data_IF_758641939566
#
_entry.id   IF_758641939566
#
_cell.length_a   1.000
_cell.length_b   1.000
_cell.length_c   1.000
_cell.angle_alpha   90.00
_cell.angle_beta   90.00
_cell.angle_gamma   90.00
#
_symmetry.space_group_name_H-M   'P 1'
#
loop_
_entity.id
_entity.type
_entity.pdbx_description
1 polymer ?
#
# COMPACT_ATOMS: atom_id res chain seq x y z
N UNK A 1 -4.41 22.42 -19.49
CA UNK A 1 -4.19 20.91 -19.71
C UNK A 1 -3.09 20.60 -19.40
N UNK A 2 -2.81 19.50 -18.30
CA UNK A 2 -1.42 18.61 -18.36
C UNK A 2 -1.22 17.94 -19.83
N UNK A 3 -0.13 18.17 -20.49
CA UNK A 3 0.41 17.25 -21.49
C UNK A 3 0.57 15.83 -20.78
N UNK A 4 0.74 14.59 -21.53
CA UNK A 4 0.68 13.40 -21.11
C UNK A 4 1.67 12.86 -22.45
N UNK A 5 2.68 11.98 -21.88
CA UNK A 5 3.20 11.23 -22.75
C UNK A 5 2.65 9.61 -23.21
N UNK A 6 2.36 9.60 -24.77
CA UNK A 6 1.65 8.74 -25.01
C UNK A 6 2.61 7.07 -25.20
N UNK A 7 3.56 7.85 -25.47
CA UNK A 7 4.37 5.93 -25.54
C UNK A 7 4.23 5.62 -24.31
N UNK A 8 4.59 4.42 -24.28
CA UNK A 8 5.05 3.43 -23.43
C UNK A 8 6.56 3.75 -22.59
N UNK A 9 6.55 4.02 -21.37
CA UNK A 9 8.01 3.70 -21.42
C UNK A 9 8.84 2.91 -21.00
N UNK A 10 10.33 3.95 -21.56
CA UNK A 10 11.29 2.36 -21.42
C UNK A 10 10.58 1.57 -20.27
N UNK A 11 10.98 2.20 -19.12
CA UNK A 11 11.39 1.24 -17.79
C UNK A 11 9.84 1.09 -17.14
N UNK A 12 9.07 0.71 -18.50
CA UNK A 12 7.36 0.30 -17.83
C UNK A 12 7.39 -1.17 -17.07
N UNK A 13 8.28 -1.86 -17.66
CA UNK A 13 8.22 -3.38 -16.97
C UNK A 13 8.89 -3.49 -14.95
N UNK A 14 9.74 -2.30 -15.01
CA UNK A 14 10.49 -2.28 -13.47
C UNK A 14 9.23 -1.63 -12.80
N UNK A 15 8.36 -0.53 -13.24
CA UNK A 15 7.32 0.68 -13.09
C UNK A 15 6.54 -0.67 -12.16
N UNK A 16 5.94 -1.48 -13.40
CA UNK A 16 4.87 -2.39 -13.42
C UNK A 16 5.32 -3.35 -11.77
N UNK A 17 7.21 -4.07 -11.99
CA UNK A 17 7.44 -4.69 -10.94
C UNK A 17 6.93 -4.02 -9.41
N UNK A 18 7.32 -2.52 -9.71
CA UNK A 18 7.35 -1.77 -8.44
C UNK A 18 6.26 -1.47 -7.83
N UNK A 19 4.96 -1.25 -8.95
CA UNK A 19 3.76 -1.03 -8.35
C UNK A 19 3.08 -2.47 -8.19
N UNK A 20 3.35 -3.27 -8.14
CA UNK A 20 2.87 -4.78 -8.25
C UNK A 20 3.46 -5.57 -6.78
N UNK A 21 4.78 -4.65 -5.96
CA UNK A 21 5.52 -5.14 -4.92
C UNK A 21 4.89 -5.00 -3.62
N UNK A 22 4.57 -6.11 -3.43
CA UNK A 22 3.56 -6.24 -1.45
C UNK A 22 4.27 -5.64 -0.92
N UNK A 23 5.24 -5.38 -0.58
CA UNK A 23 6.17 -5.60 0.46
C UNK A 23 6.58 -3.87 0.75
N UNK A 24 6.42 -3.08 0.19
CA UNK A 24 6.51 -1.68 0.01
C UNK A 24 5.55 -0.80 -0.36
N UNK A 25 4.57 0.08 0.13
CA UNK A 25 3.95 0.60 -0.47
C UNK A 25 3.99 2.11 -1.00
N UNK A 26 5.38 2.36 -0.16
CA UNK A 26 5.84 3.55 -1.35
C UNK A 26 6.76 3.50 -2.71
N UNK A 27 7.30 2.42 -2.48
CA UNK A 27 7.78 1.68 -4.05
C UNK A 27 6.45 1.28 -5.19
N UNK A 28 5.17 1.16 -4.51
CA UNK A 28 3.79 1.22 -5.40
C UNK A 28 3.57 2.25 -5.48
N UNK A 29 3.41 3.29 -4.45
CA UNK A 29 3.10 4.93 -4.61
C UNK A 29 4.25 5.76 -5.47
N UNK A 30 5.48 5.29 -5.56
CA UNK A 30 6.35 5.99 -6.65
C UNK A 30 5.95 5.51 -7.72
N UNK A 31 5.74 4.53 -8.00
CA UNK A 31 5.71 4.03 -9.33
C UNK A 31 4.37 4.71 -9.94
N UNK A 32 3.26 4.44 -9.41
CA UNK A 32 1.68 5.14 -9.88
C UNK A 32 2.21 6.65 -9.79
N UNK A 33 2.87 7.53 -9.23
CA UNK A 33 3.36 9.28 -9.57
C UNK A 33 4.28 8.70 -10.87
N UNK A 34 4.89 8.24 -10.96
CA UNK A 34 5.84 8.14 -12.35
C UNK A 34 4.67 7.70 -13.50
N UNK A 35 3.99 6.59 -13.11
CA UNK A 35 2.60 6.33 -14.13
C UNK A 35 1.99 7.24 -15.02
N UNK A 36 1.95 8.19 -13.89
CA UNK A 36 0.62 9.52 -13.81
C UNK A 36 1.27 10.03 -14.96
N UNK A 37 2.33 10.27 -15.46
CA UNK A 37 2.75 10.68 -16.85
C UNK A 37 2.17 10.24 -17.85
N UNK A 38 2.25 8.85 -17.88
CA UNK A 38 2.02 8.08 -18.87
C UNK A 38 0.74 7.78 -19.54
N UNK A 39 0.14 8.50 -20.47
CA UNK A 39 -1.55 8.01 -20.55
C UNK A 39 -1.29 7.02 -21.99
N UNK A 40 -1.25 5.70 -21.88
CA UNK A 40 -0.58 4.76 -22.45
C UNK A 40 -1.66 3.79 -21.91
N UNK A 41 -2.44 2.66 -22.74
CA UNK A 41 -3.34 1.72 -22.36
C UNK A 41 -2.90 0.87 -21.29
N UNK A 42 -1.86 0.07 -21.04
CA UNK A 42 -1.33 -0.31 -20.09
C UNK A 42 -0.93 0.10 -19.17
N UNK A 43 -0.58 1.08 -19.13
CA UNK A 43 -0.37 2.11 -17.62
C UNK A 43 -1.62 2.33 -16.86
N UNK A 44 -2.67 3.01 -18.07
CA UNK A 44 -4.02 2.98 -17.26
C UNK A 44 -4.71 1.45 -16.61
N UNK A 45 -4.57 0.70 -17.32
CA UNK A 45 -4.88 -1.23 -16.96
C UNK A 45 -4.14 -1.22 -15.64
N UNK A 46 -3.04 -1.21 -15.61
CA UNK A 46 -2.30 -1.16 -14.20
C UNK A 46 -2.46 -0.19 -13.21
N UNK A 47 -3.09 0.70 -13.20
CA UNK A 47 -3.54 1.40 -12.36
C UNK A 47 -5.16 1.64 -12.13
N UNK A 48 -5.92 0.81 -13.08
CA UNK A 48 -6.83 0.28 -12.99
C UNK A 48 -7.24 -0.25 -11.69
N UNK A 49 -6.11 -1.47 -11.65
CA UNK A 49 -5.55 -2.54 -10.96
C UNK A 49 -5.76 -1.78 -9.17
N UNK A 50 -4.73 -1.14 -9.59
CA UNK A 50 -3.95 -0.36 -7.89
C UNK A 50 -5.14 0.33 -7.43
N UNK A 51 -5.60 0.73 -8.35
CA UNK A 51 -6.83 1.84 -7.44
C UNK A 51 -7.74 1.12 -6.87
N UNK A 52 -8.68 -0.31 -7.10
CA UNK A 52 -9.33 -1.39 -6.84
C UNK A 52 -8.82 -1.98 -5.95
N UNK A 53 -7.59 -2.69 -6.02
CA UNK A 53 -6.97 -3.77 -5.14
C UNK A 53 -5.40 -3.54 -4.18
N UNK A 54 -5.35 -2.32 -3.86
CA UNK A 54 -4.18 -2.00 -2.94
C UNK A 54 -4.61 -1.82 -2.13
N UNK A 55 -4.07 -2.47 -0.89
CA UNK A 55 -4.10 -2.54 0.59
C UNK A 55 -4.28 -1.24 0.88
N UNK A 56 -2.99 -0.28 0.70
CA UNK A 56 -2.95 1.31 0.87
C UNK A 56 -3.94 2.42 0.01
N UNK A 57 -4.61 2.77 1.28
CA UNK A 57 -5.40 3.77 0.57
C UNK A 57 -4.94 4.87 -0.33
N UNK A 58 -3.88 5.53 0.42
CA UNK A 58 -3.22 6.46 -0.34
C UNK A 58 -2.37 6.09 -1.50
N UNK A 59 -2.05 4.64 -1.66
CA UNK A 59 -2.13 4.43 -3.50
C UNK A 59 -3.15 4.26 -4.28
N UNK A 60 -4.46 3.70 -3.24
CA UNK A 60 -5.63 3.69 -4.52
C UNK A 60 -5.52 4.95 -4.70
N UNK A 61 -5.94 6.34 -4.24
CA UNK A 61 -6.16 7.48 -4.29
C UNK A 61 -5.22 7.95 -5.49
N UNK A 62 -3.44 7.73 -5.57
CA UNK A 62 -2.84 8.09 -6.36
C UNK A 62 -3.20 7.72 -7.96
N UNK A 63 -3.34 6.40 -7.99
CA UNK A 63 -3.93 5.68 -9.22
C UNK A 63 -5.34 6.48 -10.13
N UNK A 64 -6.08 6.51 -8.91
CA UNK A 64 -7.48 7.40 -8.86
C UNK A 64 -7.13 8.65 -9.54
N UNK A 65 -6.87 9.09 -9.03
CA UNK A 65 -6.29 10.90 -9.42
C UNK A 65 -5.88 11.17 -11.06
N UNK A 66 -4.55 9.99 -11.29
CA UNK A 66 -4.18 10.08 -12.22
C UNK A 66 -5.15 9.58 -13.59
N UNK A 67 -5.67 8.30 -13.23
CA UNK A 67 -7.32 8.00 -13.77
C UNK A 67 -8.13 8.98 -14.17
N UNK A 68 -8.16 9.65 -13.34
CA UNK A 68 -9.59 11.10 -13.65
C UNK A 68 -8.77 12.14 -14.13
N UNK A 69 -7.43 11.92 -14.15
CA UNK A 69 -6.49 13.37 -15.04
C UNK A 69 -6.28 12.39 -16.54
N UNK A 70 -6.50 11.53 -16.87
CA UNK A 70 -6.78 10.94 -18.27
C UNK A 70 -8.20 10.99 -18.74
N UNK A 71 -8.90 11.13 -18.25
CA UNK A 71 -10.37 11.36 -18.75
C UNK A 71 -11.38 10.37 -18.28
N UNK A 72 -10.66 8.98 -17.70
CA UNK A 72 -11.12 7.72 -17.46
C UNK A 72 -12.11 7.86 -16.61
N UNK A 73 -13.50 7.28 -16.93
CA UNK A 73 -14.83 6.97 -15.79
C UNK A 73 -14.91 6.04 -14.97
N UNK A 74 -14.57 6.57 -13.37
CA UNK A 74 -14.17 5.63 -12.78
C UNK A 74 -14.24 6.00 -11.16
N UNK A 75 -14.91 5.27 -10.24
CA UNK A 75 -15.23 5.53 -8.89
C UNK A 75 -13.84 6.10 -8.19
N UNK A 76 -14.32 7.12 -7.25
CA UNK A 76 -13.35 7.19 -5.91
C UNK A 76 -13.19 6.46 -5.14
N UNK A 77 -12.17 5.48 -4.79
CA UNK A 77 -11.85 4.70 -3.44
C UNK A 77 -12.63 5.25 -2.39
N UNK A 78 -13.03 3.93 -1.48
CA UNK A 78 -13.20 4.27 -0.77
C UNK A 78 -12.25 3.98 0.76
N UNK A 79 -12.13 4.61 1.72
CA UNK A 79 -10.96 4.06 3.09
C UNK A 79 -11.53 2.37 3.61
N UNK A 80 -10.81 1.79 4.13
CA UNK A 80 -11.12 0.37 4.25
C UNK A 80 -12.43 0.19 6.01
N UNK A 81 -13.25 0.21 5.62
CA UNK A 81 -14.33 0.17 7.31
C UNK A 81 -14.01 -0.66 8.13
N UNK A 82 -13.11 -1.53 8.12
CA UNK A 82 -12.63 -3.10 8.96
C UNK A 82 -11.48 -3.24 8.69
N UNK A 83 -10.45 -3.93 9.41
CA UNK A 83 -9.38 -4.60 9.20
C UNK A 83 -9.05 -5.06 7.47
N UNK A 84 -7.95 -4.11 7.21
CA UNK A 84 -6.99 -4.19 6.13
C UNK A 84 -7.12 -5.74 5.38
N UNK A 85 -6.71 -5.96 6.50
CA UNK A 85 -6.17 -7.55 6.26
C UNK A 85 -7.08 -8.46 7.23
N UNK A 86 -8.06 -9.30 6.45
CA UNK A 86 -8.92 -10.19 7.53
C UNK A 86 -8.27 -11.27 8.67
N UNK A 87 -8.59 -10.88 9.53
CA UNK A 87 -7.70 -11.47 10.95
C UNK A 87 -6.51 -11.27 11.28
N UNK A 88 -6.13 -9.79 10.92
CA UNK A 88 -4.95 -8.97 11.47
C UNK A 88 -5.02 -9.54 12.99
N UNK A 89 -5.77 -9.52 13.96
CA UNK A 89 -5.40 -9.63 15.43
C UNK A 89 -5.06 -11.29 15.87
N UNK A 90 -5.38 -12.04 14.96
CA UNK A 90 -4.70 -13.56 15.18
C UNK A 90 -3.38 -13.54 14.22
N UNK A 91 -3.08 -12.78 13.73
CA UNK A 91 -1.67 -12.41 13.09
C UNK A 91 -0.62 -12.02 14.44
N UNK A 92 -1.18 -10.72 14.55
CA UNK A 92 -0.58 -9.69 15.49
C UNK A 92 -0.14 -10.90 17.33
N UNK A 93 -1.30 -11.76 17.71
CA UNK A 93 -1.32 -12.47 18.29
C UNK A 93 0.12 -13.53 18.05
N UNK A 94 -0.12 -14.40 17.21
CA UNK A 94 0.81 -15.39 16.62
C UNK A 94 2.46 -14.79 16.70
N UNK A 95 2.85 -13.33 16.07
CA UNK A 95 3.90 -12.76 16.35
C UNK A 95 4.34 -12.38 17.77
N UNK A 96 3.81 -11.82 18.27
CA UNK A 96 3.53 -11.68 19.58
C UNK A 96 4.01 -12.72 20.90
N UNK A 97 3.21 -13.77 20.68
CA UNK A 97 3.97 -15.37 21.58
C UNK A 97 4.83 -15.87 20.56
N UNK A 98 5.59 -15.43 19.52
CA UNK A 98 6.58 -15.81 19.32
C UNK A 98 8.07 -15.08 19.75
N UNK A 99 7.43 -13.91 20.35
CA UNK A 99 9.18 -13.24 21.06
C UNK A 99 9.29 -13.39 22.81
N UNK A 100 10.24 -13.37 22.93
CA UNK A 100 10.18 -13.07 24.69
C UNK A 100 9.52 -12.62 25.63
N UNK A 101 9.34 -12.80 26.76
CA UNK A 101 8.24 -12.44 27.43
C UNK A 101 8.24 -10.87 27.93
N UNK A 102 9.25 -9.66 27.93
CA UNK A 102 10.05 -9.01 27.71
C UNK A 102 10.19 -7.65 26.89
N UNK A 103 10.00 -8.42 25.54
CA UNK A 103 9.95 -7.90 24.26
C UNK A 103 9.45 -6.39 24.32
N UNK A 104 9.77 -5.49 23.63
CA UNK A 104 9.18 -4.23 23.35
C UNK A 104 8.73 -4.26 21.84
N UNK A 105 7.85 -2.92 22.19
CA UNK A 105 6.94 -3.02 20.76
C UNK A 105 8.11 -2.30 19.16
N UNK A 106 8.62 -2.08 19.68
CA UNK A 106 10.13 -1.74 18.92
C UNK A 106 10.11 -3.53 18.05
N UNK A 107 10.74 -4.56 18.90
CA UNK A 107 10.83 -5.91 18.69
C UNK A 107 9.77 -6.67 18.09
N UNK A 108 8.56 -6.11 18.80
CA UNK A 108 7.47 -6.91 17.86
C UNK A 108 6.86 -6.19 16.24
N UNK A 109 7.59 -4.94 16.02
CA UNK A 109 6.98 -4.60 14.79
C UNK A 109 8.31 -4.68 13.88
N UNK A 110 9.59 -5.33 14.24
CA UNK A 110 10.84 -5.56 13.45
C UNK A 110 10.31 -7.13 13.00
N UNK A 111 9.57 -8.13 14.21
CA UNK A 111 9.34 -9.20 14.23
C UNK A 111 8.15 -9.26 13.11
N UNK A 112 6.82 -8.46 13.39
CA UNK A 112 6.01 -8.40 12.04
C UNK A 112 6.08 -8.20 11.04
N UNK A 113 7.29 -7.22 10.69
CA UNK A 113 7.87 -6.91 9.22
C UNK A 113 8.39 -8.20 8.81
N UNK A 114 9.36 -8.47 9.46
CA UNK A 114 10.19 -10.21 8.96
C UNK A 114 9.03 -11.21 8.58
N UNK A 115 8.13 -11.16 9.36
CA UNK A 115 6.84 -12.45 9.53
C UNK A 115 5.84 -11.95 8.50
N UNK A 116 5.44 -10.90 8.04
CA UNK A 116 4.31 -10.30 7.59
C UNK A 116 4.30 -9.16 7.83
N UNK A 117 4.82 -8.79 6.32
CA UNK A 117 5.09 -7.88 5.59
C UNK A 117 4.49 -7.01 5.09
N UNK A 118 3.39 -8.14 4.63
CA UNK A 118 1.97 -7.70 3.93
C UNK A 118 1.30 -6.69 4.61
N UNK A 119 0.67 -7.54 6.31
CA UNK A 119 0.76 -6.64 7.16
C UNK A 119 1.05 -5.10 7.85
N UNK A 120 2.54 -5.60 7.67
CA UNK A 120 3.11 -4.23 8.44
C UNK A 120 3.22 -3.25 7.43
N UNK A 121 3.25 -3.40 5.94
CA UNK A 121 3.29 -2.31 4.65
C UNK A 121 1.83 -1.69 4.40
N UNK A 122 0.67 -2.92 5.05
CA UNK A 122 -0.61 -2.52 4.86
C UNK A 122 -1.01 -1.07 5.58
N UNK A 123 -0.41 -1.42 7.22
CA UNK A 123 -1.12 -0.42 7.99
C UNK A 123 -0.24 0.79 8.47
N UNK A 124 0.83 0.60 8.04
CA UNK A 124 1.93 1.82 7.78
C UNK A 124 1.53 2.76 6.66
N UNK A 125 1.70 2.32 6.06
CA UNK A 125 0.91 3.19 4.88
C UNK A 125 -0.84 3.77 5.26
N UNK A 126 -1.53 3.10 5.76
CA UNK A 126 -2.89 3.35 6.43
C UNK A 126 -2.95 4.76 7.75
N UNK A 127 -1.49 3.92 8.66
CA UNK A 127 -1.66 4.85 9.89
C UNK A 127 -0.75 6.13 9.56
N UNK A 128 0.21 6.30 8.40
CA UNK A 128 1.49 7.13 8.37
C UNK A 128 2.30 7.00 9.58
N UNK A 129 2.52 8.19 10.54
CA UNK A 129 2.86 9.14 11.36
C UNK A 129 2.41 8.48 12.72
N UNK A 130 1.33 8.11 12.47
CA UNK A 130 0.59 7.80 13.85
C UNK A 130 1.16 6.17 13.60
N UNK A 131 1.66 5.37 12.98
CA UNK A 131 1.47 3.98 12.76
C UNK A 131 2.15 3.61 13.87
N UNK A 132 3.69 3.95 14.43
CA UNK A 132 3.74 2.78 15.76
C UNK A 132 2.81 3.34 17.10
N UNK A 133 2.56 4.20 17.42
CA UNK A 133 1.97 4.76 18.54
C UNK A 133 0.29 3.93 18.45
N UNK A 134 -0.33 3.55 17.01
CA UNK A 134 -0.67 2.72 16.57
C UNK A 134 -0.82 1.25 17.24
N UNK A 135 0.56 0.82 16.89
CA UNK A 135 0.78 -0.31 16.76
C UNK A 135 1.12 -0.65 18.41
N UNK A 136 1.75 -0.11 19.35
CA UNK A 136 1.85 -0.09 20.75
C UNK A 136 0.54 -0.21 21.20
N UNK A 137 -0.65 0.65 20.89
CA UNK A 137 -1.97 0.54 21.57
C UNK A 137 -2.32 -0.44 21.42
N UNK A 138 -2.38 -1.53 20.06
CA UNK A 138 -2.89 -2.34 19.56
C UNK A 138 -1.52 -3.67 20.05
N UNK A 139 -1.06 -3.65 20.41
CA UNK A 139 0.31 -4.39 20.92
C UNK A 139 0.06 -4.64 22.56
N UNK A 140 -0.27 -3.69 23.22
CA UNK A 140 -0.67 -3.47 24.61
C UNK A 140 -1.67 -4.20 24.90
N UNK A 141 -2.85 -4.52 24.13
CA UNK A 141 -4.07 -5.29 24.44
C UNK A 141 -4.13 -6.83 23.28
N UNK A 142 -3.11 -7.04 23.23
CA UNK A 142 -3.12 -8.52 22.57
C UNK A 142 -2.85 -9.50 23.92
#
# INVERSE_FOLDING_TARGET
MKQFETALPEQYQSLKKQANYTSSWRERLEAVNILSDYQHDKVIDLLKNRMQHDTVHQVQLAAYEALVAFGEDVEKPSPARFDIIKNTDKIFLRVKKSLPKDHTVADFADKLKRMRVDVFDAYEGDKGAEFMNWLEERWAKL
#
